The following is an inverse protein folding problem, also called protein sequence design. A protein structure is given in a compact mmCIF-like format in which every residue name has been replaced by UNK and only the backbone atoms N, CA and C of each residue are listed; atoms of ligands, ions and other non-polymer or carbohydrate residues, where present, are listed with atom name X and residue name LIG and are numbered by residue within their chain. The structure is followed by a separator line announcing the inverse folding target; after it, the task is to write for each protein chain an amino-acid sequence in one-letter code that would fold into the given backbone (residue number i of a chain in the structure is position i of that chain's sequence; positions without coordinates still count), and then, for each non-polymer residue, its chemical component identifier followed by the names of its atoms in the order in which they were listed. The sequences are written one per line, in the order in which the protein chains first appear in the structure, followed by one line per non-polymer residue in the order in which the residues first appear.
data_IF_408480565458
#
_entry.id   IF_408480565458
#
_cell.length_a   1.000
_cell.length_b   1.000
_cell.length_c   1.000
_cell.angle_alpha   90.00
_cell.angle_beta   90.00
_cell.angle_gamma   90.00
#
_symmetry.space_group_name_H-M   'P 1'
#
loop_
_entity.id
_entity.type
_entity.pdbx_description
1 polymer ?
#
# COMPACT_ATOMS: atom_id res chain seq x y z
N UNK A 1 -1.22 -19.01 3.18
CA UNK A 1 -0.43 -18.88 2.62
C UNK A 1 0.43 -18.21 3.23
N UNK A 2 1.62 -18.43 3.06
CA UNK A 2 2.62 -17.81 3.76
C UNK A 2 3.18 -16.53 3.15
N UNK A 3 3.64 -15.41 3.49
CA UNK A 3 3.50 -13.74 3.43
C UNK A 3 4.88 -13.56 3.94
N UNK A 4 5.33 -12.48 3.27
CA UNK A 4 6.60 -11.74 3.45
C UNK A 4 5.95 -10.03 4.12
N UNK A 5 4.63 -9.98 4.24
CA UNK A 5 4.07 -8.39 3.66
C UNK A 5 3.75 -8.60 5.39
N UNK A 6 4.29 -7.11 6.01
CA UNK A 6 4.05 -7.09 7.25
C UNK A 6 2.82 -5.28 7.06
N UNK A 7 1.81 -5.21 7.88
CA UNK A 7 0.91 -4.19 8.22
C UNK A 7 1.17 -3.51 9.93
N UNK A 8 1.38 -2.10 9.52
CA UNK A 8 0.58 -1.97 10.86
C UNK A 8 0.35 0.03 10.68
N UNK A 9 -0.70 0.34 11.15
CA UNK A 9 -1.08 1.60 11.31
C UNK A 9 -1.46 2.11 9.96
N UNK A 10 -1.31 1.29 8.71
CA UNK A 10 -2.30 1.63 7.11
C UNK A 10 -0.53 1.71 6.66
N UNK A 11 0.24 1.22 7.06
CA UNK A 11 1.53 1.24 6.45
C UNK A 11 2.10 -0.37 6.19
N UNK A 12 2.98 -0.54 5.62
CA UNK A 12 3.16 -1.93 4.92
C UNK A 12 4.56 -1.88 4.77
N UNK A 13 5.26 -3.15 4.86
CA UNK A 13 6.46 -3.59 4.27
C UNK A 13 6.75 -4.69 3.47
N UNK A 14 7.81 -5.25 2.58
CA UNK A 14 7.80 -6.26 2.05
C UNK A 14 9.39 -6.38 3.02
N UNK A 15 9.40 -7.97 3.28
CA UNK A 15 10.49 -8.21 4.32
C UNK A 15 11.54 -8.87 3.12
N UNK A 16 12.69 -8.49 3.45
CA UNK A 16 13.37 -9.30 2.56
C UNK A 16 15.24 -9.76 2.98
N UNK A 17 15.54 -10.29 2.17
CA UNK A 17 16.73 -11.02 2.99
C UNK A 17 18.10 -10.75 2.88
N UNK A 18 19.34 -10.29 3.31
CA UNK A 18 20.46 -10.04 2.20
C UNK A 18 21.00 -11.16 3.20
N UNK A 19 21.55 -11.69 1.80
CA UNK A 19 22.38 -13.00 2.27
C UNK A 19 23.83 -12.86 2.68
N UNK A 20 24.41 -11.36 2.00
CA UNK A 20 25.56 -10.54 2.43
C UNK A 20 25.64 -10.28 3.81
N UNK A 21 24.87 -9.34 4.32
CA UNK A 21 24.53 -8.96 5.73
C UNK A 21 23.94 -9.73 6.65
N UNK A 22 23.54 -10.62 6.45
CA UNK A 22 22.80 -11.72 6.84
C UNK A 22 22.02 -11.22 7.54
N UNK A 23 20.85 -10.27 7.36
CA UNK A 23 19.83 -9.26 8.38
C UNK A 23 18.80 -9.55 7.17
N UNK A 24 17.63 -9.60 8.14
CA UNK A 24 15.82 -9.26 7.15
C UNK A 24 15.72 -7.14 7.02
N UNK A 25 15.79 -6.90 5.76
CA UNK A 25 15.86 -5.58 5.63
C UNK A 25 13.80 -5.32 4.81
N UNK A 26 13.73 -4.00 5.07
CA UNK A 26 12.92 -3.39 4.65
C UNK A 26 12.41 -2.05 4.50
N UNK A 27 11.31 -1.25 4.16
CA UNK A 27 11.54 -0.06 3.84
C UNK A 27 9.99 -0.03 4.23
N UNK A 28 9.54 1.26 4.65
CA UNK A 28 7.77 1.83 4.75
C UNK A 28 7.62 1.81 3.18
N UNK A 29 6.74 1.09 2.54
CA UNK A 29 6.54 0.86 1.01
C UNK A 29 5.20 2.12 0.74
N UNK A 30 5.15 2.61 -0.18
CA UNK A 30 4.42 3.57 -0.86
C UNK A 30 4.18 4.88 -0.80
N UNK A 31 5.67 5.06 0.21
CA UNK A 31 5.41 6.50 0.98
C UNK A 31 6.95 7.49 0.15
N UNK A 32 6.95 8.19 -0.49
CA UNK A 32 8.25 9.16 -0.97
C UNK A 32 9.29 8.94 0.07
N UNK A 33 9.11 9.20 1.41
CA UNK A 33 10.19 9.42 2.51
C UNK A 33 10.78 7.85 2.34
N UNK A 34 11.94 8.14 2.33
CA UNK A 34 12.94 6.93 2.65
C UNK A 34 12.77 6.35 4.16
N UNK A 35 11.99 5.18 4.85
CA UNK A 35 12.33 4.98 6.19
C UNK A 35 12.51 3.59 6.02
N UNK A 36 14.03 2.74 6.30
CA UNK A 36 14.45 1.47 6.16
C UNK A 36 14.36 0.82 7.76
N UNK A 37 14.76 -0.37 7.57
CA UNK A 37 14.81 -0.65 9.05
C UNK A 37 15.53 -2.15 8.82
N UNK A 38 16.12 -2.52 9.70
CA UNK A 38 17.03 -4.02 9.65
C UNK A 38 17.02 -4.71 10.74
N UNK A 39 16.62 -5.71 11.23
CA UNK A 39 16.66 -6.71 11.70
C UNK A 39 17.34 -8.61 11.45
N UNK A 40 18.50 -9.14 12.79
CA UNK A 40 18.79 -10.00 12.56
C UNK A 40 17.99 -11.19 12.94
N UNK A 41 17.17 -10.95 13.43
CA UNK A 41 16.48 -12.37 14.60
C UNK A 41 14.92 -12.24 13.45
N UNK A 42 14.66 -13.55 12.63
CA UNK A 42 13.35 -13.28 12.43
C UNK A 42 12.00 -12.82 13.25
N UNK A 43 12.48 -13.36 14.37
CA UNK A 43 11.28 -13.29 15.63
C UNK A 43 10.94 -11.79 16.16
N UNK A 44 11.74 -11.07 15.64
CA UNK A 44 11.98 -9.62 15.80
C UNK A 44 11.42 -8.89 14.96
N UNK A 45 11.60 -9.31 13.96
CA UNK A 45 11.10 -8.02 12.66
C UNK A 45 9.89 -7.39 12.80
N UNK A 46 8.87 -7.95 13.01
CA UNK A 46 7.84 -7.29 13.17
C UNK A 46 7.78 -5.87 13.83
N UNK A 47 8.13 -6.39 15.14
CA UNK A 47 8.58 -4.92 16.16
C UNK A 47 9.33 -4.06 15.92
N UNK A 48 10.15 -4.63 14.94
CA UNK A 48 11.72 -3.59 14.34
C UNK A 48 10.70 -2.79 13.01
N UNK A 49 9.32 -3.14 12.38
CA UNK A 49 9.13 -2.60 11.73
C UNK A 49 8.11 -1.74 12.01
N UNK A 50 7.37 -2.23 13.25
CA UNK A 50 6.52 -1.40 14.14
C UNK A 50 7.17 0.13 14.98
N UNK A 51 8.15 -0.11 15.32
CA UNK A 51 9.11 0.80 15.62
C UNK A 51 9.55 1.52 14.70
N UNK A 52 9.83 1.45 13.29
CA UNK A 52 10.23 2.40 12.22
C UNK A 52 8.96 3.32 11.79
N UNK A 53 7.51 2.47 11.81
CA UNK A 53 6.62 3.21 11.51
C UNK A 53 6.47 3.98 13.29
N UNK A 54 6.29 3.81 13.85
CA UNK A 54 6.49 5.42 15.04
C UNK A 54 7.33 5.91 15.01
N UNK A 55 8.37 5.51 15.15
CA UNK A 55 9.53 6.31 14.90
C UNK A 55 9.30 7.57 13.74
N UNK A 56 8.98 7.37 12.48
CA UNK A 56 8.40 7.88 11.64
C UNK A 56 7.07 8.94 11.56
N UNK A 57 5.87 8.29 12.35
CA UNK A 57 4.56 9.37 13.00
C UNK A 57 5.01 10.24 13.77
N UNK A 58 6.54 9.92 14.71
CA UNK A 58 6.85 10.88 15.62
C UNK A 58 8.11 11.72 15.16
N UNK A 59 8.37 11.44 13.78
CA UNK A 59 9.37 12.58 13.68
C UNK A 59 8.64 13.54 12.58
N UNK A 60 7.35 13.23 11.79
CA UNK A 60 6.77 14.08 11.43
C UNK A 60 5.59 15.33 12.33
N UNK A 61 5.18 14.43 13.36
CA UNK A 61 4.94 15.33 14.22
C UNK A 61 5.68 16.37 14.79
N UNK A 62 6.95 16.09 15.54
CA UNK A 62 7.94 16.82 15.64
C UNK A 62 7.95 17.77 14.50
N UNK A 63 7.76 17.50 13.44
CA UNK A 63 8.32 18.49 12.14
C UNK A 63 7.00 19.34 11.95
N UNK A 64 5.94 19.09 12.76
CA UNK A 64 4.56 19.77 12.19
C UNK A 64 4.48 19.36 10.67
N UNK A 65 4.68 18.27 10.06
CA UNK A 65 4.80 17.83 8.92
C UNK A 65 3.71 16.70 8.85
N UNK A 66 2.44 16.48 8.24
CA UNK A 66 1.74 15.30 7.50
C UNK A 66 2.20 14.50 6.98
N UNK A 67 1.89 13.03 8.14
CA UNK A 67 2.76 12.02 7.24
C UNK A 67 2.34 11.50 6.77
N UNK A 68 2.57 11.20 5.44
CA UNK A 68 2.52 10.40 3.97
C UNK A 68 1.44 9.04 4.16
N UNK A 69 0.20 8.75 3.61
CA UNK A 69 -0.07 7.90 3.68
C UNK A 69 -0.04 6.91 2.32
N UNK A 70 0.17 5.80 2.57
CA UNK A 70 -0.01 4.64 1.10
C UNK A 70 -1.40 4.34 0.22
N UNK A 71 -2.13 4.46 1.60
CA UNK A 71 -3.44 4.15 0.91
C UNK A 71 -4.32 5.75 0.85
N UNK A 72 -4.30 6.61 -0.18
CA UNK A 72 -4.58 7.84 -0.34
C UNK A 72 -6.07 7.58 -0.47
N UNK A 73 -6.73 6.70 -1.72
CA UNK A 73 -8.12 6.22 -2.13
C UNK A 73 -8.19 7.13 -3.65
N UNK A 74 -7.06 7.49 -3.72
CA UNK A 74 -7.03 7.52 -5.38
C UNK A 74 -5.67 6.68 -5.77
N UNK A 75 -5.79 6.36 -7.21
CA UNK A 75 -4.81 5.99 -8.20
C UNK A 75 -5.44 6.01 -9.30
N UNK A 76 -4.26 5.63 -10.19
CA UNK A 76 -4.51 5.57 -11.66
C UNK A 76 -4.30 4.26 -12.47
N UNK A 77 -5.19 3.47 -13.77
CA UNK A 77 -5.08 2.18 -14.06
C UNK A 77 -5.07 2.76 -14.81
N UNK A 78 -4.14 2.03 -15.99
CA UNK A 78 -4.21 1.92 -17.63
C UNK A 78 -4.98 1.13 -18.25
N UNK A 79 -5.64 1.53 -18.73
CA UNK A 79 -6.28 0.28 -19.86
C UNK A 79 -6.53 0.79 -21.58
N UNK A 80 -7.17 0.17 -22.22
CA UNK A 80 -6.98 0.43 -23.80
C UNK A 80 -8.08 1.34 -23.93
N UNK A 81 -7.85 1.92 -24.99
CA UNK A 81 -8.91 3.04 -25.68
C UNK A 81 -10.59 2.08 -25.20
N UNK A 82 -10.25 0.80 -26.19
CA UNK A 82 -11.36 0.29 -25.89
C UNK A 82 -12.19 -0.21 -24.77
N UNK A 83 -11.68 -0.22 -23.95
CA UNK A 83 -11.63 -0.29 -22.46
C UNK A 83 -12.73 0.25 -22.16
N UNK A 84 -11.94 1.24 -21.86
CA UNK A 84 -12.19 2.99 -21.40
C UNK A 84 -13.35 3.10 -21.84
N UNK A 85 -13.42 3.88 -23.38
CA UNK A 85 -14.88 3.78 -24.20
C UNK A 85 -16.13 2.93 -23.46
N UNK A 86 -15.81 1.39 -23.52
CA UNK A 86 -17.20 0.49 -23.04
C UNK A 86 -16.78 0.68 -21.84
N UNK A 87 -16.31 0.78 -20.57
CA UNK A 87 -16.64 1.23 -19.19
C UNK A 87 -17.40 2.22 -19.21
N UNK A 88 -17.16 3.89 -20.12
CA UNK A 88 -17.80 4.70 -20.01
C UNK A 88 -19.19 4.78 -20.58
N UNK A 89 -19.56 3.78 -21.52
CA UNK A 89 -21.12 3.40 -22.59
C UNK A 89 -21.48 2.99 -21.16
N UNK A 90 -20.97 1.55 -20.23
CA UNK A 90 -21.58 1.03 -19.25
C UNK A 90 -22.11 2.11 -18.26
N UNK A 91 -21.38 2.62 -17.69
CA UNK A 91 -21.47 3.82 -16.53
C UNK A 91 -22.71 4.63 -16.95
N UNK A 92 -22.61 5.29 -18.20
CA UNK A 92 -23.52 5.87 -19.08
C UNK A 92 -25.26 5.17 -18.57
N UNK A 93 -24.72 4.13 -19.66
CA UNK A 93 -26.23 3.18 -19.15
C UNK A 93 -26.99 3.20 -18.32
N UNK A 94 -26.06 3.02 -17.00
CA UNK A 94 -26.60 2.54 -15.65
C UNK A 94 -27.06 4.13 -14.64
N UNK A 95 -26.71 5.31 -15.76
CA UNK A 95 -26.97 6.48 -15.47
C UNK A 95 -26.37 7.44 -14.14
N UNK A 96 -24.65 6.15 -13.89
CA UNK A 96 -23.63 6.71 -12.90
C UNK A 96 -22.67 7.21 -13.47
N UNK A 97 -21.51 7.89 -12.52
CA UNK A 97 -20.68 8.19 -13.26
C UNK A 97 -19.02 7.34 -13.71
N UNK A 98 -18.65 7.93 -14.70
CA UNK A 98 -17.36 6.34 -14.67
C UNK A 98 -16.63 6.23 -13.56
N UNK A 99 -16.11 7.17 -12.67
CA UNK A 99 -16.07 6.74 -11.70
C UNK A 99 -16.28 5.86 -10.28
N UNK A 100 -17.79 6.39 -10.71
CA UNK A 100 -18.75 5.66 -9.61
C UNK A 100 -18.47 3.52 -10.20
N UNK A 101 -18.89 3.85 -11.62
CA UNK A 101 -18.62 2.59 -12.09
C UNK A 101 -17.84 1.65 -11.81
N UNK A 102 -16.76 2.64 -11.92
CA UNK A 102 -15.25 2.00 -11.69
C UNK A 102 -14.96 1.01 -10.22
N UNK A 103 -15.35 2.33 -9.27
CA UNK A 103 -15.34 1.82 -8.08
C UNK A 103 -16.38 0.93 -7.58
N UNK A 104 -17.37 0.55 -8.07
CA UNK A 104 -17.78 -0.66 -8.13
C UNK A 104 -17.52 -1.76 -8.53
N UNK A 105 -17.15 -2.12 -9.78
CA UNK A 105 -16.35 -2.76 -10.55
C UNK A 105 -14.92 -3.40 -9.14
N UNK A 106 -14.32 -2.87 -8.86
CA UNK A 106 -12.99 -3.11 -7.94
C UNK A 106 -13.97 -3.32 -6.92
N UNK A 107 -14.86 -3.12 -6.23
CA UNK A 107 -15.32 -3.31 -4.79
C UNK A 107 -16.00 -5.11 -5.17
N UNK A 108 -16.35 -5.51 -6.25
CA UNK A 108 -17.35 -6.75 -6.59
C UNK A 108 -15.76 -7.68 -6.86
N UNK A 109 -14.74 -7.01 -7.73
CA UNK A 109 -13.65 -7.99 -7.73
C UNK A 109 -13.00 -8.49 -6.73
N UNK A 110 -12.91 -7.49 -5.61
CA UNK A 110 -11.99 -7.83 -4.53
C UNK A 110 -12.85 -8.62 -3.66
N UNK A 111 -14.41 -8.41 -3.24
CA UNK A 111 -15.45 -9.48 -3.10
C UNK A 111 -15.13 -10.87 -3.46
N UNK A 112 -15.12 -11.21 -4.94
CA UNK A 112 -15.26 -12.38 -5.13
C UNK A 112 -13.70 -13.17 -4.53
N UNK A 113 -12.67 -12.64 -4.17
CA UNK A 113 -11.56 -13.43 -3.38
C UNK A 113 -11.42 -14.08 -2.22
N UNK A 114 -12.44 -13.47 -1.47
CA UNK A 114 -13.09 -14.08 -0.70
C UNK A 114 -13.03 -15.89 -0.35
#
# INVERSE_FOLDING_TARGET
MKTNMIEYKGYWTKVEFSAEDRVLYGKIEGIADLVNFECEDPGRVEEEFRRAVDDYLAFCRDLGKDPEKPYKGVFNVRVSPELHRRAAAAADSRGETLNAFVAQAISAAVDRRT
#
